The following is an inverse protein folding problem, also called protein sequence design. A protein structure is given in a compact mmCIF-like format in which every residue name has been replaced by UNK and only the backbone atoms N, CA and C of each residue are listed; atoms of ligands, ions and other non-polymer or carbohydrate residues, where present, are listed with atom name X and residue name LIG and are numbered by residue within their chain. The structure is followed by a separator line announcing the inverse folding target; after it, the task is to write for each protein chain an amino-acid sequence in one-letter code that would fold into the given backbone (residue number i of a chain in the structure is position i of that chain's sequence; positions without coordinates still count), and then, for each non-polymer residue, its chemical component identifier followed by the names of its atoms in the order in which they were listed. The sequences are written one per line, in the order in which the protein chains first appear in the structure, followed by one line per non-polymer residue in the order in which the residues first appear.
data_IF_401764400769
#
_entry.id   IF_401764400769
#
_cell.length_a   1.000
_cell.length_b   1.000
_cell.length_c   1.000
_cell.angle_alpha   90.00
_cell.angle_beta   90.00
_cell.angle_gamma   90.00
#
_symmetry.space_group_name_H-M   'P 1'
#
loop_
_entity.id
_entity.type
_entity.pdbx_description
1 polymer ?
#
# COMPACT_ATOMS: atom_id res chain seq x y z
N UNK A 1 43.41 -36.29 47.58
CA UNK A 1 43.12 -35.59 46.47
C UNK A 1 41.65 -36.54 45.81
N UNK A 2 40.55 -35.12 46.12
CA UNK A 2 39.34 -35.13 45.77
C UNK A 2 38.47 -34.20 46.30
N UNK A 3 38.56 -32.78 46.27
CA UNK A 3 37.45 -31.90 46.38
C UNK A 3 37.62 -30.78 45.35
N UNK A 4 37.86 -31.22 44.34
CA UNK A 4 37.74 -30.31 42.76
C UNK A 4 36.35 -30.25 41.72
N UNK A 5 35.67 -31.58 41.58
CA UNK A 5 34.53 -32.33 40.99
C UNK A 5 33.44 -32.02 41.12
N UNK A 6 33.34 -30.96 42.49
CA UNK A 6 31.81 -30.77 43.15
C UNK A 6 31.22 -29.19 42.44
N UNK A 7 32.45 -28.75 42.10
CA UNK A 7 31.95 -26.96 42.14
C UNK A 7 31.14 -27.08 40.67
N UNK A 8 31.90 -27.46 39.42
CA UNK A 8 31.42 -27.42 38.12
C UNK A 8 30.42 -27.93 38.02
N UNK A 9 29.65 -29.13 38.71
CA UNK A 9 28.66 -29.10 38.57
C UNK A 9 27.43 -28.61 38.91
N UNK A 10 27.72 -27.97 39.60
CA UNK A 10 26.55 -26.80 40.44
C UNK A 10 26.20 -26.01 39.63
N UNK A 11 27.20 -25.52 39.29
CA UNK A 11 27.52 -23.74 38.56
C UNK A 11 26.79 -24.18 36.98
N UNK A 12 26.74 -25.45 36.47
CA UNK A 12 26.51 -25.77 34.96
C UNK A 12 24.86 -25.99 35.79
N UNK A 13 24.41 -27.02 36.66
CA UNK A 13 23.23 -26.72 36.93
C UNK A 13 21.71 -25.25 37.49
N UNK A 14 22.82 -24.16 38.07
CA UNK A 14 22.64 -23.41 37.96
C UNK A 14 22.13 -22.67 37.04
N UNK A 15 22.87 -22.50 35.68
CA UNK A 15 22.70 -21.81 34.87
C UNK A 15 21.92 -22.39 33.47
N UNK A 16 21.60 -23.38 33.54
CA UNK A 16 20.65 -24.39 33.16
C UNK A 16 19.06 -24.09 34.09
N UNK A 17 18.95 -24.01 35.44
CA UNK A 17 17.58 -23.50 35.59
C UNK A 17 17.36 -22.15 36.16
N UNK A 18 18.64 -21.00 35.53
CA UNK A 18 17.95 -19.70 35.00
C UNK A 18 17.85 -19.40 33.52
N UNK A 19 18.49 -20.50 32.76
CA UNK A 19 18.10 -20.43 31.00
C UNK A 19 16.65 -20.86 31.34
N UNK A 20 15.90 -21.72 32.04
CA UNK A 20 14.72 -22.71 31.79
C UNK A 20 13.67 -21.29 32.22
N UNK A 21 13.51 -20.73 33.55
CA UNK A 21 13.12 -19.93 34.60
C UNK A 21 13.31 -18.11 33.11
N UNK A 22 14.08 -18.35 32.58
CA UNK A 22 14.03 -16.84 31.46
C UNK A 22 12.88 -17.19 30.60
N UNK A 23 12.93 -18.64 29.59
CA UNK A 23 12.20 -19.39 28.95
C UNK A 23 10.44 -19.25 29.48
N UNK A 24 10.47 -19.55 30.23
CA UNK A 24 8.97 -19.53 31.18
C UNK A 24 8.33 -18.79 31.38
N UNK A 25 8.87 -17.59 31.51
CA UNK A 25 8.27 -16.13 31.38
C UNK A 25 7.99 -15.15 30.47
N UNK A 26 8.17 -15.42 29.30
CA UNK A 26 7.29 -14.66 28.64
C UNK A 26 6.29 -14.79 28.02
N UNK A 27 5.50 -13.87 28.59
CA UNK A 27 4.63 -13.79 27.29
C UNK A 27 4.04 -14.37 26.37
N UNK A 28 3.01 -14.64 26.11
CA UNK A 28 2.57 -15.36 24.39
C UNK A 28 2.49 -14.18 23.31
N UNK A 29 2.80 -13.93 22.50
CA UNK A 29 3.41 -12.86 21.26
C UNK A 29 1.48 -12.25 21.17
N UNK A 30 1.15 -11.15 21.25
CA UNK A 30 0.55 -10.36 21.24
C UNK A 30 -0.25 -11.09 19.65
N UNK A 31 -1.63 -11.44 19.54
CA UNK A 31 -1.91 -12.00 18.51
C UNK A 31 -2.26 -10.20 17.29
N UNK A 32 -2.37 -9.92 16.43
CA UNK A 32 -2.38 -9.19 15.76
C UNK A 32 -3.23 -9.46 14.37
N UNK A 33 -4.85 -9.47 14.20
CA UNK A 33 -5.25 -9.38 12.81
C UNK A 33 -5.04 -8.53 11.72
N UNK A 34 -4.28 -8.19 10.59
CA UNK A 34 -3.45 -7.44 9.83
C UNK A 34 -4.69 -7.57 8.30
N UNK A 35 -5.01 -6.79 7.70
CA UNK A 35 -5.67 -6.69 6.47
C UNK A 35 -4.51 -6.03 5.01
N UNK A 36 -4.54 -6.71 4.15
CA UNK A 36 -3.68 -7.27 3.16
C UNK A 36 -4.22 -7.10 1.66
N UNK A 37 -3.57 -6.07 0.81
CA UNK A 37 -3.85 -6.77 -0.52
C UNK A 37 -3.09 -7.17 -1.13
N UNK A 38 -2.57 -8.58 -2.48
CA UNK A 38 -1.51 -8.75 -2.84
C UNK A 38 -0.78 -7.78 -3.95
N UNK A 39 -0.15 -6.88 -3.19
CA UNK A 39 0.59 -5.84 -3.60
C UNK A 39 1.81 -5.76 -2.61
N UNK A 40 2.87 -4.63 -3.51
CA UNK A 40 4.05 -4.50 -2.96
C UNK A 40 4.38 -4.11 -1.53
N UNK A 41 3.40 -3.33 -0.91
CA UNK A 41 3.38 -3.51 0.61
C UNK A 41 3.12 -4.25 1.26
N UNK A 42 2.45 -5.47 1.00
CA UNK A 42 1.98 -6.63 1.39
C UNK A 42 3.54 -7.33 1.94
N UNK A 43 4.46 -7.60 0.47
CA UNK A 43 5.68 -8.31 0.53
C UNK A 43 6.03 -8.09 1.57
N UNK A 44 6.85 -6.14 2.40
CA UNK A 44 7.34 -6.27 3.55
C UNK A 44 6.76 -6.86 4.55
N UNK A 45 5.66 -7.20 4.98
CA UNK A 45 4.95 -7.33 6.00
C UNK A 45 4.98 -9.12 6.33
N UNK A 46 4.80 -9.64 4.98
CA UNK A 46 4.91 -11.21 4.64
C UNK A 46 6.58 -11.68 4.60
N UNK A 47 7.55 -10.59 4.43
CA UNK A 47 8.59 -11.01 4.19
C UNK A 47 9.27 -11.21 5.83
N UNK A 48 8.81 -9.96 6.71
CA UNK A 48 9.08 -10.02 7.97
C UNK A 48 8.89 -11.06 8.80
N UNK A 49 7.37 -11.64 8.54
CA UNK A 49 6.82 -12.43 9.48
C UNK A 49 7.63 -13.86 8.59
N UNK A 50 7.88 -14.04 7.90
CA UNK A 50 8.98 -15.17 7.15
C UNK A 50 10.38 -15.19 7.83
N UNK A 51 10.83 -14.18 8.02
CA UNK A 51 12.08 -13.90 9.09
C UNK A 51 11.30 -14.29 11.04
N UNK A 52 10.68 -14.33 11.36
CA UNK A 52 10.06 -14.23 12.48
C UNK A 52 10.43 -12.72 13.55
N UNK A 53 10.55 -11.47 12.54
CA UNK A 53 10.63 -10.43 12.92
C UNK A 53 9.30 -9.68 13.82
N UNK A 54 8.25 -10.51 13.60
CA UNK A 54 6.89 -10.03 14.39
C UNK A 54 7.10 -10.67 15.62
N UNK A 55 7.56 -11.87 15.85
CA UNK A 55 8.04 -12.62 16.70
C UNK A 55 8.68 -12.20 18.47
N UNK A 56 9.74 -10.97 17.51
CA UNK A 56 11.02 -10.48 17.96
C UNK A 56 10.70 -9.55 18.61
N UNK A 57 9.42 -8.65 17.86
CA UNK A 57 9.02 -7.64 18.98
C UNK A 57 7.50 -8.17 19.42
N UNK A 58 7.31 -9.07 19.69
CA UNK A 58 6.24 -9.56 20.68
C UNK A 58 4.93 -9.46 20.28
N UNK A 59 4.67 -9.61 18.57
CA UNK A 59 3.65 -9.61 18.03
C UNK A 59 3.59 -11.01 17.15
N UNK A 60 2.08 -11.79 17.03
CA UNK A 60 1.47 -12.50 16.11
C UNK A 60 1.07 -11.67 15.13
N UNK A 61 1.75 -11.59 14.19
CA UNK A 61 0.80 -10.89 12.98
C UNK A 61 0.08 -12.16 11.79
N UNK A 62 -0.98 -11.88 12.34
CA UNK A 62 -1.95 -12.67 11.17
C UNK A 62 -2.04 -12.14 9.76
N UNK A 63 -2.16 -12.67 8.20
CA UNK A 63 -1.93 -11.52 7.43
C UNK A 63 -3.80 -11.88 6.83
N UNK A 64 -4.40 -11.16 6.98
CA UNK A 64 -5.84 -11.44 6.29
C UNK A 64 -5.82 -10.86 4.57
N UNK A 65 -5.93 -11.66 3.41
CA UNK A 65 -6.41 -11.48 2.30
C UNK A 65 -7.55 -10.75 1.80
N UNK A 66 -7.67 -9.61 1.16
CA UNK A 66 -8.42 -8.94 0.38
C UNK A 66 -8.37 -8.37 -0.84
N UNK A 67 -8.68 -8.52 -1.75
CA UNK A 67 -8.77 -8.24 -3.46
C UNK A 67 -9.29 -7.30 -3.62
N UNK A 68 -9.53 -6.22 -3.05
CA UNK A 68 -9.06 -4.96 -3.33
C UNK A 68 -9.20 -3.99 -1.81
N UNK A 69 -8.63 -2.32 -2.11
CA UNK A 69 -9.13 -1.51 -1.08
C UNK A 69 -10.91 -1.43 -0.34
N UNK A 70 -11.95 -1.88 -1.42
CA UNK A 70 -13.11 -1.06 -0.98
C UNK A 70 -13.28 -2.88 -0.66
N UNK A 71 -13.20 -3.84 -0.57
CA UNK A 71 -13.41 -5.37 -0.45
C UNK A 71 -12.24 -5.37 1.42
N UNK A 72 -11.16 -4.49 1.93
CA UNK A 72 -10.22 -4.37 2.95
C UNK A 72 -11.43 -3.52 3.42
N UNK A 73 -11.68 -2.45 3.10
CA UNK A 73 -12.62 -1.55 3.85
C UNK A 73 -13.87 -1.87 4.72
N UNK A 74 -14.34 -2.66 3.65
CA UNK A 74 -15.99 -3.80 3.97
C UNK A 74 -15.89 -4.49 4.52
N UNK A 75 -14.78 -5.22 4.94
CA UNK A 75 -14.64 -5.90 6.15
C UNK A 75 -13.73 -5.60 7.09
N UNK A 76 -13.45 -4.45 7.16
CA UNK A 76 -12.65 -3.64 8.84
C UNK A 76 -13.00 -4.45 10.17
N UNK A 77 -14.15 -5.11 10.43
CA UNK A 77 -14.30 -5.93 11.93
C UNK A 77 -13.35 -7.17 11.51
N UNK A 78 -12.42 -7.22 10.39
CA UNK A 78 -12.04 -8.64 10.98
C UNK A 78 -10.43 -8.50 10.55
N UNK A 79 -9.76 -7.10 10.79
CA UNK A 79 -8.52 -6.59 10.88
C UNK A 79 -8.87 -5.45 11.60
N UNK A 80 -7.20 -4.76 12.42
CA UNK A 80 -7.15 -4.14 13.38
C UNK A 80 -5.89 -2.84 12.84
N UNK A 81 -5.19 -3.75 11.77
CA UNK A 81 -3.86 -2.71 10.80
C UNK A 81 -4.29 -3.21 9.70
N UNK A 82 -4.04 -2.15 8.42
CA UNK A 82 -4.29 -2.33 7.29
C UNK A 82 -3.77 -1.55 6.50
N UNK A 83 -3.54 -1.82 5.19
CA UNK A 83 -3.13 -0.96 3.90
C UNK A 83 -3.80 -0.82 3.37
N UNK A 84 -4.10 0.23 2.00
CA UNK A 84 -4.83 0.52 0.68
C UNK A 84 -4.37 1.75 0.50
N UNK A 85 -4.81 2.23 -1.08
CA UNK A 85 -4.85 3.35 -1.14
C UNK A 85 -5.49 4.58 -0.96
N UNK A 86 -5.36 5.75 -0.07
CA UNK A 86 -6.74 6.87 -0.19
C UNK A 86 -7.58 6.97 -0.12
N UNK A 87 -8.24 6.34 -1.33
CA UNK A 87 -9.47 6.81 -1.91
C UNK A 87 -10.16 5.64 -1.66
N UNK A 88 -10.06 4.80 -1.30
CA UNK A 88 -11.33 3.44 -0.88
C UNK A 88 -11.32 3.70 0.78
N UNK A 89 -10.70 4.82 1.51
CA UNK A 89 -10.67 4.96 2.92
C UNK A 89 -11.23 6.53 2.95
N UNK A 90 -11.49 7.51 2.34
CA UNK A 90 -12.42 8.04 1.91
C UNK A 90 -13.51 8.50 1.19
N UNK A 91 -13.84 7.36 0.65
CA UNK A 91 -15.39 6.68 -0.12
C UNK A 91 -16.10 6.01 0.85
N UNK A 92 -15.22 5.50 1.80
CA UNK A 92 -15.74 4.63 2.63
C UNK A 92 -17.24 5.42 3.45
N UNK A 93 -18.00 4.70 3.77
CA UNK A 93 -19.76 5.14 5.04
C UNK A 93 -18.56 6.10 5.88
N UNK A 94 -18.00 5.29 6.80
CA UNK A 94 -17.68 5.73 8.05
C UNK A 94 -15.40 5.53 8.39
N UNK A 95 -15.13 6.81 7.39
CA UNK A 95 -13.76 6.96 7.15
C UNK A 95 -12.89 7.40 8.07
N UNK A 96 -13.69 7.91 9.75
CA UNK A 96 -13.48 8.44 10.87
C UNK A 96 -12.78 6.81 12.11
N UNK A 97 -13.39 5.66 11.53
CA UNK A 97 -13.19 4.48 12.38
C UNK A 97 -11.53 4.22 11.81
N UNK A 98 -10.89 4.87 11.32
CA UNK A 98 -9.56 4.40 11.02
C UNK A 98 -8.57 6.09 10.79
N UNK A 99 -7.76 5.70 11.59
CA UNK A 99 -6.32 6.57 12.03
C UNK A 99 -5.11 6.21 11.11
N UNK A 100 -4.68 7.28 10.18
CA UNK A 100 -3.24 6.83 9.18
C UNK A 100 -2.47 7.41 9.90
N UNK A 101 -1.50 6.11 10.02
CA UNK A 101 -0.69 6.16 10.98
C UNK A 101 0.72 5.81 10.28
N UNK A 102 1.28 5.18 9.08
CA UNK A 102 2.73 5.48 8.29
C UNK A 102 1.88 5.67 6.53
N UNK A 103 2.66 5.35 5.44
CA UNK A 103 2.93 4.91 4.39
C UNK A 103 3.60 3.60 4.13
N UNK A 104 2.76 2.63 3.40
CA UNK A 104 3.27 1.75 2.45
C UNK A 104 4.51 2.08 1.65
N UNK A 105 4.19 2.56 0.99
CA UNK A 105 5.01 2.87 -0.62
C UNK A 105 4.32 4.05 -1.80
N UNK A 106 5.21 4.76 -2.40
CA UNK A 106 4.58 5.65 -3.55
C UNK A 106 3.86 4.48 -4.47
N UNK A 107 2.64 4.46 -5.04
CA UNK A 107 2.29 3.47 -6.04
C UNK A 107 1.86 4.55 -7.38
N UNK A 108 2.40 5.89 -7.80
CA UNK A 108 2.26 6.78 -8.61
C UNK A 108 2.19 6.57 -9.99
N UNK A 109 3.53 5.12 -10.37
CA UNK A 109 3.58 4.80 -11.78
C UNK A 109 2.95 3.18 -11.65
N UNK A 110 2.25 2.72 -10.61
CA UNK A 110 1.80 1.53 -10.64
C UNK A 110 0.04 1.58 -11.13
N UNK A 111 -0.24 2.66 -11.09
CA UNK A 111 -1.71 2.57 -11.28
C UNK A 111 -1.82 3.54 -12.76
N UNK A 112 -2.40 3.07 -14.17
CA UNK A 112 -2.74 2.91 -14.90
C UNK A 112 -3.90 2.62 -15.70
N UNK A 113 -4.13 3.82 -16.81
CA UNK A 113 -5.08 3.58 -17.73
C UNK A 113 -4.45 3.26 -19.03
N UNK A 114 -5.24 1.77 -19.20
CA UNK A 114 -4.51 0.82 -20.46
C UNK A 114 -5.53 0.68 -21.71
N UNK A 115 -4.86 0.30 -22.88
CA UNK A 115 -5.52 0.52 -23.68
C UNK A 115 -5.56 -0.87 -25.03
N UNK A 116 -5.74 -1.25 -25.91
CA UNK A 116 -5.06 -2.01 -26.84
C UNK A 116 -4.51 -1.31 -27.45
N UNK A 117 -3.76 -1.99 -28.35
CA UNK A 117 -2.34 -1.77 -28.59
C UNK A 117 -2.82 -0.89 -30.51
N UNK A 118 -3.66 -0.83 -30.83
CA UNK A 118 -4.91 -0.24 -32.49
C UNK A 118 -5.28 0.70 -31.57
N UNK A 119 -5.25 1.26 -30.38
CA UNK A 119 -6.21 2.33 -29.92
C UNK A 119 -5.84 3.87 -30.50
N UNK A 120 -6.73 4.29 -31.35
CA UNK A 120 -6.54 6.07 -31.48
C UNK A 120 -5.92 6.72 -30.80
N UNK A 121 -5.99 6.54 -29.45
CA UNK A 121 -5.29 7.38 -28.27
C UNK A 121 -3.69 7.51 -28.33
N UNK A 122 -3.46 6.24 -28.75
CA UNK A 122 -1.56 5.97 -28.70
C UNK A 122 -0.87 7.18 -29.79
N UNK A 123 -2.36 7.53 -31.36
CA UNK A 123 -1.50 8.23 -32.00
C UNK A 123 -0.89 9.33 -32.37
N UNK A 124 -1.30 10.10 -31.05
CA UNK A 124 -0.51 11.47 -30.53
C UNK A 124 -0.10 11.15 -29.15
N UNK A 125 0.92 12.43 -28.84
CA UNK A 125 1.13 12.38 -27.27
C UNK A 125 1.87 13.59 -27.23
N UNK A 126 1.39 14.20 -25.90
CA UNK A 126 1.68 15.76 -25.59
C UNK A 126 0.89 16.14 -26.38
N UNK A 127 -0.37 16.77 -26.77
CA UNK A 127 -1.19 17.37 -27.14
C UNK A 127 -1.80 18.38 -26.32
N UNK A 128 -1.80 18.33 -25.19
CA UNK A 128 -2.11 19.16 -23.94
C UNK A 128 -0.85 19.70 -23.17
N UNK A 129 -0.30 20.70 -23.49
CA UNK A 129 1.00 21.38 -23.05
C UNK A 129 1.30 21.48 -21.62
N UNK A 130 0.01 21.12 -20.70
CA UNK A 130 -0.27 20.70 -19.31
C UNK A 130 0.55 19.14 -19.00
N UNK A 131 0.10 18.78 -20.34
CA UNK A 131 0.32 17.32 -19.53
C UNK A 131 1.32 16.31 -20.64
N UNK A 132 2.72 16.77 -20.69
CA UNK A 132 3.56 16.53 -22.26
C UNK A 132 3.85 14.83 -22.18
N UNK A 133 3.36 14.58 -21.65
CA UNK A 133 3.72 12.71 -21.73
C UNK A 133 1.87 11.77 -21.66
N UNK A 134 0.95 12.65 -21.99
CA UNK A 134 -0.49 12.29 -21.98
C UNK A 134 -0.80 11.85 -23.36
N UNK A 135 -1.00 10.49 -23.68
CA UNK A 135 -1.52 10.14 -25.26
C UNK A 135 -3.06 11.13 -25.50
N UNK A 136 -3.18 11.18 -26.85
CA UNK A 136 -4.46 11.29 -27.22
C UNK A 136 -4.69 12.87 -26.82
N UNK A 137 -5.82 13.17 -27.31
CA UNK A 137 -6.93 14.57 -27.14
C UNK A 137 -8.19 14.22 -27.06
N UNK A 138 -9.03 14.77 -26.39
CA UNK A 138 -10.11 14.79 -25.79
C UNK A 138 -11.31 14.43 -26.99
N UNK A 139 -11.35 14.79 -27.77
CA UNK A 139 -12.00 13.91 -28.49
C UNK A 139 -11.79 12.37 -28.86
N UNK A 140 -10.54 12.04 -28.74
CA UNK A 140 -10.53 10.24 -28.60
C UNK A 140 -11.18 9.58 -27.59
N UNK A 141 -10.85 10.63 -26.60
CA UNK A 141 -11.84 9.87 -25.06
C UNK A 141 -13.29 9.93 -25.46
N UNK A 142 -13.49 10.95 -25.42
CA UNK A 142 -15.03 11.35 -25.60
C UNK A 142 -16.03 10.42 -25.97
N UNK A 143 -16.88 10.22 -24.92
CA UNK A 143 -18.25 8.79 -25.20
C UNK A 143 -17.81 7.33 -25.20
N UNK A 144 -16.36 7.31 -25.08
CA UNK A 144 -15.66 5.81 -24.86
C UNK A 144 -16.25 5.65 -23.74
N UNK A 145 -16.07 3.88 -23.67
CA UNK A 145 -16.34 2.88 -22.68
C UNK A 145 -15.34 2.99 -22.06
N UNK A 146 -15.52 2.79 -20.32
CA UNK A 146 -13.66 2.90 -20.04
C UNK A 146 -14.28 1.76 -18.43
N UNK A 147 -13.81 0.44 -18.48
CA UNK A 147 -13.72 -0.32 -17.22
C UNK A 147 -12.68 0.21 -16.31
N UNK A 148 -13.75 0.56 -14.93
CA UNK A 148 -12.72 1.16 -13.73
C UNK A 148 -13.48 0.33 -12.47
N UNK A 149 -12.61 -0.11 -12.07
CA UNK A 149 -13.10 -0.54 -10.54
C UNK A 149 -13.74 1.08 -9.46
N UNK A 150 -15.14 0.76 -8.66
CA UNK A 150 -14.80 1.90 -8.00
C UNK A 150 -14.49 1.91 -6.63
N UNK A 151 -14.34 3.05 -6.47
CA UNK A 151 -14.05 3.38 -5.05
C UNK A 151 -12.67 2.76 -4.48
N UNK A 152 -11.80 2.63 -6.19
CA UNK A 152 -10.63 2.37 -5.84
C UNK A 152 -9.27 3.33 -6.11
N UNK A 153 -7.79 3.45 -6.22
CA UNK A 153 -7.16 4.33 -6.60
C UNK A 153 -7.19 4.19 -8.35
N UNK A 154 -7.83 3.01 -8.75
CA UNK A 154 -8.25 3.47 -10.41
C UNK A 154 -8.92 4.25 -10.40
N UNK A 155 -10.51 4.43 -10.12
CA UNK A 155 -11.05 5.63 -9.60
C UNK A 155 -10.74 6.90 -10.28
N UNK A 156 -9.83 7.09 -9.13
CA UNK A 156 -9.32 8.35 -8.63
C UNK A 156 -8.55 8.77 -10.25
N UNK A 157 -7.21 7.94 -10.49
CA UNK A 157 -6.71 8.20 -11.50
C UNK A 157 -7.47 8.42 -13.23
N UNK A 158 -8.37 7.87 -13.22
CA UNK A 158 -9.70 8.05 -14.06
C UNK A 158 -10.27 9.41 -14.02
N UNK A 159 -10.78 9.72 -12.96
CA UNK A 159 -11.32 11.29 -12.86
C UNK A 159 -9.96 12.09 -12.97
N UNK A 160 -8.82 11.73 -12.78
CA UNK A 160 -7.67 12.85 -12.86
C UNK A 160 -7.15 12.56 -14.47
N UNK A 161 -7.09 11.72 -15.19
CA UNK A 161 -7.09 11.84 -16.33
C UNK A 161 -8.34 12.11 -17.48
N UNK A 162 -9.03 12.23 -17.34
CA UNK A 162 -10.09 12.65 -17.68
C UNK A 162 -10.25 14.49 -17.33
N UNK A 163 -10.16 14.70 -16.42
CA UNK A 163 -9.96 16.25 -15.87
C UNK A 163 -8.56 16.80 -16.64
N UNK A 164 -7.48 15.76 -17.20
CA UNK A 164 -6.18 16.32 -17.56
C UNK A 164 -6.79 16.85 -19.21
N UNK A 165 -7.28 16.59 -19.76
CA UNK A 165 -8.80 16.68 -21.15
C UNK A 165 -9.55 18.06 -20.98
N UNK A 166 -9.60 18.29 -19.46
CA UNK A 166 -11.16 19.22 -19.71
C UNK A 166 -12.84 18.47 -19.20
N UNK A 167 -12.96 16.79 -19.27
CA UNK A 167 -13.25 16.09 -19.28
C UNK A 167 -13.71 15.72 -18.11
N UNK A 168 -15.30 15.53 -17.70
CA UNK A 168 -15.45 14.65 -16.51
C UNK A 168 -16.26 12.82 -16.55
N UNK A 169 -16.60 12.50 -15.37
CA UNK A 169 -17.05 11.12 -15.73
C UNK A 169 -18.57 11.09 -16.31
N UNK A 170 -19.55 12.52 -16.74
CA UNK A 170 -20.33 12.23 -17.30
C UNK A 170 -19.80 12.45 -19.35
N UNK A 171 -18.97 12.81 -19.47
CA UNK A 171 -18.73 12.57 -20.83
C UNK A 171 -18.13 10.91 -21.35
N UNK A 172 -17.59 10.37 -20.44
CA UNK A 172 -17.61 9.02 -20.91
C UNK A 172 -18.62 8.01 -20.36
N UNK A 173 -18.81 6.86 -21.01
CA UNK A 173 -19.05 5.54 -20.12
C UNK A 173 -18.49 4.61 -18.96
N UNK A 174 -18.32 4.70 -17.65
CA UNK A 174 -18.29 3.85 -17.15
C UNK A 174 -18.31 2.09 -16.87
N UNK A 175 -17.55 1.21 -17.06
CA UNK A 175 -18.42 -0.05 -16.53
C UNK A 175 -17.24 0.05 -15.38
N UNK A 176 -18.08 -0.25 -14.20
CA UNK A 176 -17.93 -0.39 -12.35
C UNK A 176 -17.72 -2.01 -12.23
N UNK A 177 -16.68 -2.47 -12.53
CA UNK A 177 -16.22 -4.09 -12.86
C UNK A 177 -15.02 -3.97 -12.32
N UNK A 178 -15.06 -4.98 -10.99
CA UNK A 178 -13.99 -5.46 -10.24
C UNK A 178 -12.56 -5.80 -11.13
N UNK A 179 -11.13 -5.45 -10.89
CA UNK A 179 -10.29 -5.36 -11.32
C UNK A 179 -9.46 -7.26 -12.38
N UNK A 180 -10.22 -8.17 -12.09
CA UNK A 180 -10.18 -9.36 -12.11
C UNK A 180 -10.87 -9.71 -13.64
N UNK A 181 -12.41 -9.93 -13.55
CA UNK A 181 -13.15 -10.07 -14.44
C UNK A 181 -13.02 -8.74 -15.21
N UNK A 182 -13.19 -7.63 -15.02
CA UNK A 182 -12.96 -6.47 -15.78
C UNK A 182 -11.52 -6.79 -16.65
N UNK A 183 -10.52 -6.53 -16.55
CA UNK A 183 -9.90 -7.82 -17.00
C UNK A 183 -10.07 -8.84 -18.45
N UNK A 184 -10.75 -9.55 -17.75
CA UNK A 184 -11.16 -10.53 -18.39
C UNK A 184 -12.23 -10.19 -19.78
N UNK A 185 -13.61 -9.00 -19.10
CA UNK A 185 -14.10 -8.51 -20.09
C UNK A 185 -13.03 -7.74 -21.34
N UNK A 186 -12.46 -7.00 -20.65
CA UNK A 186 -11.42 -6.15 -21.85
C UNK A 186 -10.12 -6.85 -23.10
N UNK A 187 -10.12 -8.08 -22.76
CA UNK A 187 -9.84 -9.02 -22.98
C UNK A 187 -10.55 -9.68 -24.10
N UNK A 188 -11.75 -9.86 -23.69
CA UNK A 188 -13.20 -10.24 -25.15
C UNK A 188 -13.65 -8.94 -25.71
N UNK A 189 -12.74 -7.98 -25.88
CA UNK A 189 -13.22 -6.97 -26.47
C UNK A 189 -14.21 -5.65 -25.94
N UNK A 190 -14.92 -5.94 -24.97
CA UNK A 190 -15.67 -4.60 -23.97
C UNK A 190 -14.62 -3.79 -23.97
N UNK A 191 -15.49 -2.50 -23.86
CA UNK A 191 -14.99 -1.02 -23.27
C UNK A 191 -13.70 -0.61 -24.65
N UNK A 192 -13.04 0.71 -24.15
CA UNK A 192 -11.90 1.05 -25.37
C UNK A 192 -10.91 1.03 -24.11
N UNK A 193 -11.30 1.39 -23.03
CA UNK A 193 -9.87 1.70 -21.80
C UNK A 193 -10.31 0.47 -20.95
N UNK A 194 -9.15 0.60 -19.94
CA UNK A 194 -9.39 -0.17 -18.43
C UNK A 194 -8.15 0.49 -18.04
N UNK A 195 -8.74 0.87 -16.54
CA UNK A 195 -7.66 1.40 -15.48
C UNK A 195 -7.63 0.83 -14.05
N UNK A 196 -6.61 0.31 -14.12
CA UNK A 196 -5.80 -0.57 -13.32
C UNK A 196 -4.74 -0.59 -12.27
N UNK A 197 -3.98 -1.47 -11.69
CA UNK A 197 -3.23 -1.00 -10.56
C UNK A 197 -2.19 -2.09 -10.95
N UNK A 198 -0.71 -2.42 -10.34
CA UNK A 198 -0.16 -3.13 -10.09
C UNK A 198 -0.91 -4.43 -9.22
N UNK A 199 -0.52 -5.90 -9.56
CA UNK A 199 0.11 -6.44 -10.66
C UNK A 199 -0.86 -6.48 -11.77
N UNK A 200 -2.25 -6.06 -11.34
CA UNK A 200 -3.23 -6.25 -12.34
C UNK A 200 -2.63 -5.90 -14.11
N UNK A 201 -2.30 -4.50 -13.44
CA UNK A 201 -1.75 -3.99 -14.84
C UNK A 201 -0.55 -4.73 -16.18
N UNK A 202 0.34 -5.11 -14.87
CA UNK A 202 1.51 -6.41 -15.53
C UNK A 202 0.50 -7.28 -16.85
N UNK A 203 -0.21 -8.03 -16.05
CA UNK A 203 -1.49 -8.96 -16.60
C UNK A 203 -1.79 -8.58 -17.96
N UNK A 204 -1.98 -6.97 -17.80
CA UNK A 204 -2.72 -6.11 -19.02
C UNK A 204 -1.32 -6.42 -19.84
N UNK A 205 -0.14 -5.86 -19.71
CA UNK A 205 1.09 -5.57 -20.31
C UNK A 205 1.52 -7.26 -21.19
N UNK A 206 1.56 -8.24 -20.22
CA UNK A 206 1.45 -9.14 -20.91
C UNK A 206 0.56 -9.67 -21.91
N UNK A 207 -0.54 -9.11 -22.25
CA UNK A 207 -1.84 -9.53 -23.24
C UNK A 207 -1.71 -8.41 -24.26
N UNK A 208 -0.16 -7.52 -24.42
CA UNK A 208 0.21 -6.86 -25.51
C UNK A 208 -0.74 -5.15 -24.94
N UNK A 209 -1.46 -5.20 -24.22
CA UNK A 209 -1.83 -4.02 -24.20
C UNK A 209 -0.99 -2.45 -23.32
N UNK A 210 -1.18 -1.57 -23.73
CA UNK A 210 -0.41 -0.17 -23.93
C UNK A 210 -0.55 0.56 -22.78
N UNK A 211 0.15 1.01 -22.24
CA UNK A 211 -0.28 1.88 -20.97
C UNK A 211 -0.37 3.66 -21.96
N UNK A 212 -1.76 4.14 -21.43
CA UNK A 212 -1.57 5.66 -22.02
C UNK A 212 -1.78 6.82 -21.15
N UNK A 213 -1.79 6.39 -19.89
CA UNK A 213 -1.22 7.79 -18.89
C UNK A 213 -1.02 6.56 -17.11
N UNK A 214 -0.58 7.50 -16.41
CA UNK A 214 -0.50 6.39 -14.97
C UNK A 214 -0.88 7.75 -14.29
N UNK A 215 -0.63 7.47 -12.66
CA UNK A 215 -0.98 8.88 -11.68
C UNK A 215 0.00 9.58 -12.30
N UNK A 216 1.26 9.32 -12.22
CA UNK A 216 2.16 10.37 -12.21
C UNK A 216 1.96 11.46 -13.32
N UNK A 217 1.93 10.81 -14.69
CA UNK A 217 1.92 11.34 -16.04
C UNK A 217 0.47 12.72 -16.15
N UNK A 218 -0.36 12.39 -15.01
CA UNK A 218 -1.65 13.15 -14.38
C UNK A 218 -1.43 14.10 -13.54
N UNK A 219 -0.17 13.99 -12.74
CA UNK A 219 -0.04 14.74 -11.78
C UNK A 219 -1.30 14.60 -10.45
N UNK A 220 -1.18 13.41 -10.28
CA UNK A 220 -2.03 12.90 -9.18
C UNK A 220 -1.33 11.94 -8.72
N UNK A 221 -0.73 12.08 -7.82
CA UNK A 221 0.17 11.27 -6.71
C UNK A 221 -0.69 10.13 -6.10
N UNK A 222 0.12 9.03 -6.24
CA UNK A 222 -0.82 8.21 -4.80
C UNK A 222 -0.04 7.27 -4.26
N UNK A 223 0.30 7.09 -2.85
CA UNK A 223 0.39 6.53 -2.11
C UNK A 223 -0.60 5.28 -1.44
N UNK A 224 0.24 4.29 -1.02
CA UNK A 224 -0.46 3.20 0.21
C UNK A 224 -0.56 3.66 1.15
N UNK A 225 -1.58 3.49 2.22
CA UNK A 225 -1.90 4.09 3.28
C UNK A 225 -1.88 3.03 4.85
N UNK A 226 -0.53 3.30 5.39
CA UNK A 226 -0.57 2.24 6.76
C UNK A 226 -1.94 2.66 7.52
N UNK A 227 -3.08 1.97 8.07
CA UNK A 227 -3.88 2.84 8.64
C UNK A 227 -4.36 1.45 9.88
N UNK A 228 -4.36 2.61 10.89
CA UNK A 228 -5.28 1.46 12.13
C UNK A 228 -6.65 1.41 12.83
N UNK A 229 -7.23 0.67 12.89
CA UNK A 229 -8.71 0.84 13.96
C UNK A 229 -8.12 1.63 14.72
N UNK A 230 -9.47 2.81 14.71
CA UNK A 230 -9.00 4.30 15.53
C UNK A 230 -8.87 3.54 17.30
N UNK A 231 -10.07 2.67 17.36
CA UNK A 231 -10.36 2.60 19.13
C UNK A 231 -9.66 1.40 19.14
N UNK A 232 -9.06 0.21 18.39
CA UNK A 232 -7.69 -0.27 18.71
C UNK A 232 -6.27 0.54 18.72
N UNK A 233 -5.87 1.60 18.12
CA UNK A 233 -4.55 1.95 18.40
C UNK A 233 -4.68 3.00 19.39
N UNK A 234 -5.95 3.23 19.96
CA UNK A 234 -6.24 4.43 21.17
C UNK A 234 -5.50 3.59 22.47
N UNK A 235 -5.84 2.54 22.66
CA UNK A 235 -6.44 1.06 23.42
C UNK A 235 -5.00 0.59 23.32
N UNK A 236 -3.96 0.04 22.09
CA UNK A 236 -2.75 -0.62 21.91
C UNK A 236 -1.97 0.23 21.33
N UNK A 237 -1.75 1.86 21.60
CA UNK A 237 -0.82 2.31 21.22
C UNK A 237 0.81 1.38 20.94
N UNK A 238 0.82 0.81 21.88
CA UNK A 238 2.75 -0.35 21.91
C UNK A 238 2.43 -1.17 21.08
N UNK A 239 1.07 -1.50 20.76
CA UNK A 239 1.33 -3.01 19.77
C UNK A 239 1.82 -2.17 18.68
N UNK A 240 0.83 -0.90 18.31
CA UNK A 240 0.92 -0.63 16.84
C UNK A 240 2.28 0.06 16.63
N UNK A 241 3.03 0.41 17.25
CA UNK A 241 4.50 0.70 17.64
C UNK A 241 5.59 -0.34 17.13
N UNK A 242 5.52 -0.99 17.69
CA UNK A 242 5.46 -2.66 17.51
C UNK A 242 5.55 -3.45 16.12
N UNK A 243 4.17 -2.84 15.47
CA UNK A 243 4.08 -3.22 13.89
C UNK A 243 5.07 -2.31 13.46
N UNK A 244 4.70 -1.17 13.24
CA UNK A 244 5.56 -0.07 12.68
C UNK A 244 6.87 -0.36 12.27
N UNK A 245 7.49 -0.84 13.57
CA UNK A 245 8.90 -0.81 13.54
C UNK A 245 9.23 -2.79 12.84
N UNK A 246 8.31 -3.66 13.00
CA UNK A 246 8.32 -4.27 12.30
C UNK A 246 8.67 -4.02 10.96
N UNK A 247 7.41 -3.44 10.33
CA UNK A 247 7.33 -3.37 8.47
C UNK A 247 8.18 -2.45 8.41
N UNK A 248 8.78 -1.30 9.54
CA UNK A 248 10.13 -0.07 8.92
C UNK A 248 11.10 -0.85 8.77
N UNK A 249 11.29 -2.32 9.29
CA UNK A 249 12.55 -3.13 9.32
C UNK A 249 12.57 -3.69 7.92
N UNK A 250 11.55 -4.31 7.52
CA UNK A 250 11.88 -4.72 6.04
C UNK A 250 11.60 -3.14 4.90
N UNK A 251 11.22 -2.12 5.29
CA UNK A 251 11.54 -0.93 4.67
C UNK A 251 13.40 -0.87 4.32
N UNK A 252 13.50 -0.70 5.35
CA UNK A 252 15.03 -0.67 5.60
C UNK A 252 15.66 -2.06 4.94
N UNK A 253 15.31 -2.93 4.71
CA UNK A 253 15.99 -4.19 3.76
C UNK A 253 14.93 -4.04 2.38
N UNK A 254 13.91 -3.58 2.02
CA UNK A 254 14.24 -3.16 0.73
C UNK A 254 14.83 -1.88 0.05
N UNK A 255 15.38 -1.33 1.25
CA UNK A 255 16.11 0.36 0.66
C UNK A 255 17.61 -0.07 0.44
N UNK A 256 17.91 -1.05 1.29
CA UNK A 256 19.40 -1.56 1.21
C UNK A 256 20.08 -2.93 0.08
N UNK A 257 18.65 -3.88 0.66
CA UNK A 257 19.32 -5.10 -0.67
C UNK A 257 19.03 -4.66 -1.78
N UNK A 258 19.89 -5.62 -2.72
CA UNK A 258 19.66 -5.68 -4.03
C UNK A 258 18.32 -6.23 -4.40
N UNK A 259 17.86 -6.11 -5.40
CA UNK A 259 16.49 -6.64 -6.44
C UNK A 259 16.82 -8.24 -6.58
N UNK A 260 17.99 -8.20 -6.87
CA UNK A 260 18.95 -9.75 -6.98
C UNK A 260 18.59 -11.13 -5.57
N UNK A 261 18.62 -10.03 -4.69
CA UNK A 261 19.05 -10.65 -3.38
C UNK A 261 17.03 -10.95 -3.15
N UNK A 262 16.32 -10.06 -3.47
CA UNK A 262 15.01 -10.17 -2.85
C UNK A 262 14.14 -11.05 -4.15
N UNK A 263 14.81 -11.05 -4.87
CA UNK A 263 13.87 -11.63 -6.31
C UNK A 263 13.24 -12.90 -5.94
N UNK A 264 13.58 -13.75 -5.59
CA UNK A 264 13.41 -15.40 -5.48
C UNK A 264 12.13 -15.67 -4.67
N UNK A 265 12.13 -14.74 -3.29
CA UNK A 265 11.08 -14.34 -2.09
C UNK A 265 9.96 -13.68 -2.60
N UNK A 266 10.33 -12.35 -3.42
CA UNK A 266 8.92 -11.58 -4.19
C UNK A 266 8.53 -12.59 -5.16
N UNK A 267 8.79 -13.12 -6.24
CA UNK A 267 8.60 -14.16 -7.13
C UNK A 267 7.61 -15.36 -5.93
N UNK A 268 8.11 -15.55 -4.79
CA UNK A 268 7.17 -16.60 -3.96
C UNK A 268 5.87 -15.88 -3.56
N UNK A 269 6.01 -14.62 -3.31
CA UNK A 269 5.03 -13.53 -2.68
C UNK A 269 3.79 -13.52 -3.56
N UNK A 270 4.23 -13.42 -4.74
CA UNK A 270 3.46 -13.03 -6.27
C UNK A 270 2.80 -13.86 -6.17
N UNK A 271 3.35 -15.20 -6.49
CA UNK A 271 2.61 -16.42 -6.88
C UNK A 271 1.69 -17.05 -5.72
N UNK A 272 1.56 -16.85 -4.41
CA UNK A 272 0.89 -17.00 -3.11
C UNK A 272 0.09 -16.13 -2.86
N UNK A 273 0.42 -14.95 -3.57
CA UNK A 273 -0.92 -13.82 -2.64
C UNK A 273 -1.41 -13.43 -4.44
N UNK A 274 -1.05 -13.22 -4.99
CA UNK A 274 -1.97 -12.89 -6.38
C UNK A 274 -2.11 -13.96 -7.84
N UNK A 275 -1.72 -15.18 -7.54
CA UNK A 275 -1.77 -16.08 -8.32
C UNK A 275 -0.86 -15.99 -9.63
N UNK A 276 0.15 -14.55 -9.23
CA UNK A 276 0.84 -14.27 -10.35
C UNK A 276 1.97 -14.60 -10.58
N UNK A 277 2.93 -15.85 -11.77
CA UNK A 277 4.67 -15.75 -11.66
C UNK A 277 4.76 -14.76 -12.25
N UNK A 278 5.54 -13.87 -11.38
CA UNK A 278 6.72 -12.81 -12.07
C UNK A 278 7.88 -13.07 -12.72
N UNK A 279 8.29 -12.94 -13.72
CA UNK A 279 9.51 -12.57 -14.57
C UNK A 279 10.12 -11.57 -13.80
N UNK A 280 11.95 -11.86 -13.90
CA UNK A 280 12.95 -10.79 -13.79
C UNK A 280 12.15 -9.56 -13.94
N UNK A 281 12.25 -8.77 -15.04
CA UNK A 281 11.83 -7.86 -15.68
C UNK A 281 10.90 -7.37 -14.59
N UNK A 282 9.71 -7.95 -14.51
CA UNK A 282 8.28 -7.78 -13.75
C UNK A 282 8.92 -7.30 -12.23
N UNK A 283 9.82 -8.33 -11.05
CA UNK A 283 10.27 -8.18 -10.38
C UNK A 283 11.17 -6.33 -9.78
N UNK A 284 11.97 -6.23 -11.16
CA UNK A 284 12.70 -5.29 -11.22
C UNK A 284 11.96 -3.94 -11.48
N UNK A 285 10.77 -3.97 -12.66
CA UNK A 285 10.46 -3.05 -12.49
C UNK A 285 8.99 -2.68 -11.47
N UNK A 286 8.66 -3.44 -10.64
CA UNK A 286 7.36 -3.32 -9.53
C UNK A 286 8.48 -2.63 -8.23
N UNK A 287 9.69 -3.02 -8.04
CA UNK A 287 10.43 -2.94 -6.76
C UNK A 287 10.89 -1.18 -7.13
N UNK A 288 11.26 -0.99 -8.53
CA UNK A 288 11.61 0.12 -8.71
C UNK A 288 10.35 1.19 -8.82
N UNK A 289 9.36 0.83 -9.18
CA UNK A 289 8.24 2.00 -9.62
C UNK A 289 7.44 2.15 -7.75
N UNK A 290 7.87 0.83 -6.99
CA UNK A 290 6.76 1.45 -5.52
C UNK A 290 8.23 1.66 -4.81
N UNK A 291 8.31 3.18 -4.48
CA UNK A 291 9.22 3.71 -3.50
C UNK A 291 8.70 3.31 -2.16
N UNK A 292 9.82 3.37 -1.56
CA UNK A 292 9.03 3.32 0.12
C UNK A 292 10.23 3.94 0.73
N UNK A 293 9.19 4.57 2.01
CA UNK A 293 10.03 5.57 2.91
C UNK A 293 10.62 5.05 4.32
N UNK A 294 11.57 5.65 4.40
CA UNK A 294 12.19 5.10 6.06
C UNK A 294 11.37 5.75 6.63
N UNK A 295 11.47 5.31 8.21
CA UNK A 295 11.29 6.28 9.29
C UNK A 295 11.66 7.42 9.29
N UNK A 296 12.61 8.00 9.40
CA UNK A 296 13.20 9.65 8.77
C UNK A 296 12.14 10.14 7.76
N UNK A 297 12.17 9.69 7.00
CA UNK A 297 11.22 10.17 5.84
C UNK A 297 9.63 10.37 6.06
N UNK A 298 9.22 9.10 6.54
CA UNK A 298 7.83 9.15 7.37
C UNK A 298 7.81 10.47 8.51
N UNK A 299 8.55 10.29 9.75
CA UNK A 299 8.47 11.56 10.45
C UNK A 299 8.53 12.94 9.94
N UNK A 300 9.38 13.27 8.86
CA UNK A 300 8.92 14.21 7.86
C UNK A 300 7.70 14.31 7.55
N UNK A 301 7.36 13.41 6.43
CA UNK A 301 6.30 13.77 5.99
C UNK A 301 5.00 13.89 6.76
N UNK A 302 5.12 13.23 7.89
CA UNK A 302 3.94 13.82 9.31
C UNK A 302 4.05 14.51 10.00
N UNK A 303 4.66 15.37 10.32
CA UNK A 303 5.25 16.66 11.12
C UNK A 303 4.44 17.36 10.57
N UNK A 304 3.41 18.26 11.85
CA UNK A 304 2.42 19.25 11.14
C UNK A 304 2.89 20.31 12.72
N UNK A 305 4.37 20.61 12.57
CA UNK A 305 4.93 21.44 13.58
C UNK A 305 4.02 23.14 13.64
N UNK A 306 3.68 23.56 11.94
CA UNK A 306 3.93 24.72 11.73
C UNK A 306 2.46 25.21 10.75
N UNK A 307 1.55 23.66 10.53
CA UNK A 307 -0.32 24.08 9.83
C UNK A 307 -0.29 22.50 9.62
N UNK A 308 -0.15 22.27 8.47
CA UNK A 308 -0.51 20.85 8.19
C UNK A 308 0.76 19.94 7.56
N UNK A 309 0.49 18.32 7.98
CA UNK A 309 1.59 17.83 7.41
C UNK A 309 1.88 17.77 6.34
N UNK A 310 3.03 17.30 4.96
CA UNK A 310 2.82 16.52 4.08
C UNK A 310 1.54 16.05 3.67
N UNK A 311 2.14 15.07 4.60
CA UNK A 311 0.58 14.09 4.29
C UNK A 311 -0.47 14.82 4.26
N UNK A 312 -1.29 15.36 4.95
CA UNK A 312 -1.86 16.09 5.41
C UNK A 312 -2.46 17.20 3.91
N UNK A 313 -1.72 17.42 3.74
CA UNK A 313 -1.44 18.42 2.45
C UNK A 313 -1.80 17.65 1.18
N UNK A 314 -1.06 16.73 1.27
CA UNK A 314 -1.78 15.53 0.48
C UNK A 314 -3.01 15.22 -0.28
N UNK A 315 -3.45 14.64 1.56
CA UNK A 315 -4.93 13.97 1.26
C UNK A 315 -5.74 15.03 1.08
N UNK A 316 -5.86 16.23 1.59
CA UNK A 316 -6.50 17.49 1.36
C UNK A 316 -6.80 17.58 -0.19
N UNK A 317 -5.18 17.61 -0.85
CA UNK A 317 -5.26 17.73 -2.28
C UNK A 317 -6.48 16.55 -3.31
N UNK A 318 -6.60 15.18 -2.73
CA UNK A 318 -7.09 14.04 -3.19
C UNK A 318 -9.13 14.85 -2.59
N UNK A 319 -9.14 15.16 -1.28
CA UNK A 319 -10.22 15.14 -0.89
C UNK A 319 -10.89 16.19 -1.47
N UNK A 320 -10.30 17.05 -1.85
CA UNK A 320 -10.54 18.78 -2.64
C UNK A 320 -11.10 18.08 -4.00
N UNK A 321 -10.25 17.45 -4.51
CA UNK A 321 -10.85 16.51 -6.54
C UNK A 321 -11.67 16.14 -6.01
N UNK A 322 -11.77 15.14 -5.42
CA UNK A 322 -12.71 14.12 -5.29
C UNK A 322 -14.31 14.94 -5.00
N UNK A 323 -14.68 15.37 -3.81
CA UNK A 323 -15.90 15.99 -3.17
C UNK A 323 -16.01 17.44 -3.76
N UNK A 324 -15.32 18.10 -4.25
CA UNK A 324 -15.15 19.55 -4.80
C UNK A 324 -16.02 20.57 -3.84
N UNK A 325 -16.82 20.77 -3.50
CA UNK A 325 -17.67 21.78 -2.60
C UNK A 325 -18.66 20.98 -2.46
N UNK A 326 -18.49 20.04 -1.95
CA UNK A 326 -19.48 18.93 -1.44
C UNK A 326 -19.35 18.29 0.17
N UNK A 327 -18.21 18.79 0.54
CA UNK A 327 -17.61 18.52 2.14
C UNK A 327 -17.68 20.17 2.38
N UNK A 328 -18.16 19.98 3.37
CA UNK A 328 -18.05 21.30 4.44
C UNK A 328 -16.52 21.51 4.79
N UNK A 329 -15.78 22.83 5.20
CA UNK A 329 -14.42 22.95 5.64
C UNK A 329 -14.22 22.04 6.86
N UNK A 330 -15.11 21.82 7.93
CA UNK A 330 -15.24 20.61 9.04
C UNK A 330 -14.89 19.18 8.93
N UNK A 331 -16.01 19.04 7.55
CA UNK A 331 -15.72 17.66 6.71
C UNK A 331 -14.37 17.33 6.96
N UNK A 332 -13.60 18.37 6.18
CA UNK A 332 -12.19 18.22 5.45
C UNK A 332 -11.52 18.17 6.30
N UNK A 333 -11.18 19.18 7.51
CA UNK A 333 -10.71 19.23 8.42
C UNK A 333 -10.94 17.84 9.19
N UNK A 334 -12.07 17.26 9.42
CA UNK A 334 -12.41 16.06 10.67
C UNK A 334 -11.42 14.73 9.38
N UNK A 335 -11.39 14.70 8.07
CA UNK A 335 -10.45 14.02 7.40
C UNK A 335 -8.78 14.11 7.39
N UNK A 336 -8.29 15.06 7.39
CA UNK A 336 -7.37 15.47 7.56
C UNK A 336 -7.05 15.20 8.83
N UNK A 337 -7.57 15.12 10.01
CA UNK A 337 -7.56 14.47 11.34
C UNK A 337 -7.08 12.89 11.72
N UNK A 338 -7.49 12.29 10.17
CA UNK A 338 -6.91 10.70 10.45
C UNK A 338 -5.81 10.34 10.29
N UNK A 339 -4.61 11.76 9.86
CA UNK A 339 -3.22 11.72 9.70
C UNK A 339 -2.83 11.68 10.79
N UNK A 340 -1.70 10.89 11.58
CA UNK A 340 -0.96 10.70 13.01
C UNK A 340 0.48 10.55 12.48
N UNK A 341 1.39 11.36 12.82
CA UNK A 341 2.75 10.84 13.42
C UNK A 341 3.05 10.05 14.77
N UNK A 342 2.22 9.99 15.71
CA UNK A 342 2.15 9.80 17.29
C UNK A 342 2.62 8.60 17.29
N UNK A 343 2.41 7.64 16.27
CA UNK A 343 2.25 6.23 16.67
C UNK A 343 4.51 5.98 15.93
N UNK A 344 4.64 6.88 14.67
CA UNK A 344 5.71 6.91 13.88
C UNK A 344 6.98 7.49 15.49
N UNK A 345 6.60 8.33 15.98
CA UNK A 345 7.56 9.05 17.10
C UNK A 345 7.58 8.07 17.98
N UNK A 346 6.47 7.04 18.38
CA UNK A 346 6.89 5.93 19.30
C UNK A 346 7.77 5.16 18.84
N UNK A 347 8.00 4.71 17.50
CA UNK A 347 8.87 3.79 17.57
C UNK A 347 9.93 3.93 17.96
N UNK A 348 10.98 2.56 18.98
CA UNK A 348 11.97 3.09 19.32
C UNK A 348 12.86 2.98 18.16
N UNK A 349 14.29 3.16 18.65
CA UNK A 349 15.25 3.55 17.66
C UNK A 349 17.16 3.07 18.54
N UNK A 350 17.73 2.28 17.67
CA UNK A 350 17.38 1.95 16.32
C UNK A 350 16.74 0.87 16.13
N UNK A 351 15.63 0.77 14.66
CA UNK A 351 15.33 -0.05 14.45
C UNK A 351 16.64 -1.24 14.03
N UNK A 352 15.67 -2.70 14.34
CA UNK A 352 17.03 -3.77 14.71
C UNK A 352 17.59 -3.96 12.97
N UNK A 353 18.58 -4.51 12.59
CA UNK A 353 19.48 -4.63 11.61
C UNK A 353 18.53 -5.98 11.15
N UNK A 354 18.35 -6.28 9.55
CA UNK A 354 17.35 -6.82 9.13
C UNK A 354 18.18 -8.05 8.64
N UNK A 355 20.31 -8.10 8.82
CA UNK A 355 20.42 -9.37 7.72
C UNK A 355 20.76 -9.88 9.61
#
# INVERSE_FOLDING_TARGET
RSTLSGLFGFFALLLALTADLSAANQEPPFKLETGWLPEHETFLIWYAKQKGWDKQEGLDIVLNRFDSGKDLIGNADKWVIGACGAFPILTSHYPEQFTIIGVGNDESLANAVMVRPDSPLLDTKGANKGYPNLYGKADDVRGKTIICPASSSAQYLLTKWLAAYGLTTEDVRIQNTDAVPGLQAFFEGEGDAIVLWAPYSYTGDEHGLKVAATSRSVNAPQSVLLMADKDFAAAHPSQVASFLRVYLRAVRMMREESVATLAEDYKTFFKEWAGKTMSDAEVIKDITIHQVFLLEDQLRMFNAEHSRSDMQDWLASIIRFHAGDAYSQDKTEELLGLVTGAFLEKVERPIPEYR
#
